data_IF_284998649743
#
_entry.id   IF_284998649743
#
_cell.length_a   1.000
_cell.length_b   1.000
_cell.length_c   1.000
_cell.angle_alpha   90.00
_cell.angle_beta   90.00
_cell.angle_gamma   90.00
#
_symmetry.space_group_name_H-M   'P 1'
#
loop_
_entity.id
_entity.type
_entity.pdbx_description
1 polymer ?
#
# COMPACT_ATOMS: atom_id res chain seq x y z
N UNK A 1 8.03 -7.33 24.85
CA UNK A 1 9.62 -7.22 24.16
C UNK A 1 9.49 -6.83 22.88
N UNK A 2 9.48 -6.14 22.75
CA UNK A 2 9.15 -5.66 20.97
C UNK A 2 11.07 -5.88 20.43
N UNK A 3 11.16 -7.06 19.24
CA UNK A 3 12.48 -7.43 18.44
C UNK A 3 12.44 -6.43 17.65
N UNK A 4 13.61 -6.22 17.81
CA UNK A 4 13.70 -5.40 16.26
C UNK A 4 13.90 -5.82 15.13
N UNK A 5 13.62 -5.86 14.03
CA UNK A 5 13.62 -6.13 12.63
C UNK A 5 15.25 -6.23 12.26
N UNK A 6 16.21 -5.21 12.60
CA UNK A 6 17.49 -5.35 12.34
C UNK A 6 18.29 -6.74 13.10
N UNK A 7 17.78 -6.76 13.95
CA UNK A 7 17.89 -8.16 15.23
C UNK A 7 17.44 -9.48 14.46
N UNK A 8 16.18 -9.59 13.86
CA UNK A 8 16.19 -10.50 12.84
C UNK A 8 16.90 -11.29 12.12
N UNK A 9 18.01 -12.47 12.35
CA UNK A 9 18.84 -12.90 11.50
C UNK A 9 17.94 -13.37 10.26
N UNK A 10 16.80 -13.22 10.00
CA UNK A 10 16.24 -13.71 8.28
C UNK A 10 16.16 -12.35 7.64
N UNK A 11 16.24 -11.08 8.09
CA UNK A 11 16.21 -9.64 7.77
C UNK A 11 17.43 -9.58 7.23
N UNK A 12 17.74 -9.21 6.01
CA UNK A 12 19.23 -8.37 5.60
C UNK A 12 19.00 -7.06 5.63
N UNK A 13 17.80 -6.33 5.00
CA UNK A 13 17.53 -4.45 5.07
C UNK A 13 15.97 -4.69 5.32
N UNK A 14 15.99 -3.20 5.28
CA UNK A 14 14.57 -2.97 5.51
C UNK A 14 15.06 -1.41 4.16
N UNK A 15 14.05 -1.32 3.44
CA UNK A 15 14.17 0.29 2.61
C UNK A 15 12.95 0.52 2.95
N UNK A 16 12.82 1.98 2.39
CA UNK A 16 11.43 3.14 2.07
C UNK A 16 11.36 3.28 0.63
N UNK A 17 10.70 3.35 0.12
CA UNK A 17 10.44 3.59 -1.45
C UNK A 17 9.29 3.89 -1.58
N UNK A 18 8.94 4.19 -2.93
CA UNK A 18 7.89 5.48 -3.48
C UNK A 18 8.27 6.61 -3.11
N UNK A 19 6.66 7.28 -3.01
CA UNK A 19 6.89 8.97 -2.65
C UNK A 19 7.22 9.52 -1.18
N UNK A 20 7.30 8.54 -0.23
CA UNK A 20 7.61 8.83 1.04
C UNK A 20 9.53 8.63 0.95
N UNK A 21 10.15 7.69 0.84
CA UNK A 21 11.54 6.84 0.20
C UNK A 21 12.16 7.99 -0.31
N UNK A 22 11.54 8.75 -1.11
CA UNK A 22 12.34 10.02 -2.67
C UNK A 22 11.42 11.27 -1.82
N UNK A 23 11.79 11.45 -0.54
CA UNK A 23 11.19 12.75 -0.42
C UNK A 23 9.65 13.66 -0.43
N UNK A 24 9.25 12.90 -1.83
CA UNK A 24 8.06 13.37 -2.65
C UNK A 24 6.96 12.86 -1.78
N UNK A 25 6.51 12.41 -0.23
CA UNK A 25 5.28 11.99 0.27
C UNK A 25 4.31 13.43 0.50
N UNK A 26 3.19 12.97 0.41
CA UNK A 26 2.02 14.06 1.42
C UNK A 26 1.18 13.04 2.76
N UNK A 27 0.64 13.81 3.27
CA UNK A 27 -0.03 13.66 4.10
C UNK A 27 -1.55 11.81 3.46
N UNK A 28 -1.62 11.94 2.12
CA UNK A 28 -2.04 10.63 1.40
C UNK A 28 -1.62 9.89 1.13
N UNK A 29 0.20 9.80 1.07
CA UNK A 29 0.89 8.79 0.35
C UNK A 29 0.58 7.43 1.50
N UNK A 30 0.79 6.55 1.27
CA UNK A 30 1.12 4.80 0.96
C UNK A 30 2.54 5.17 1.50
N UNK A 31 2.91 4.01 2.25
CA UNK A 31 4.16 3.07 2.88
C UNK A 31 4.74 2.06 2.16
N UNK A 32 5.05 2.58 0.98
CA UNK A 32 6.18 1.38 0.11
C UNK A 32 7.13 0.74 0.69
N UNK A 33 7.28 -0.12 1.64
CA UNK A 33 8.29 -0.64 2.59
C UNK A 33 8.52 -1.98 1.81
N UNK A 34 9.77 -1.90 1.72
CA UNK A 34 10.72 -3.40 1.09
C UNK A 34 11.39 -4.21 2.39
N UNK A 35 11.33 -5.19 2.56
CA UNK A 35 12.37 -5.81 3.88
C UNK A 35 13.23 -7.16 2.64
N UNK A 36 14.29 -6.89 3.02
CA UNK A 36 15.14 -8.13 1.81
C UNK A 36 15.70 -8.97 2.95
N UNK A 37 15.42 -10.19 2.56
CA UNK A 37 15.62 -11.09 3.31
C UNK A 37 16.39 -12.31 3.09
N UNK A 38 16.89 -13.17 3.74
CA UNK A 38 18.02 -14.35 3.05
C UNK A 38 17.24 -15.52 2.47
N UNK A 39 17.80 -16.02 1.25
CA UNK A 39 17.18 -17.00 0.71
C UNK A 39 17.48 -18.36 1.90
N UNK A 40 16.60 -19.37 1.26
CA UNK A 40 15.22 -19.85 0.86
C UNK A 40 14.51 -18.58 1.50
N UNK A 41 13.22 -17.90 1.05
CA UNK A 41 12.53 -16.89 1.58
C UNK A 41 11.14 -18.20 2.55
N UNK A 42 11.26 -17.80 4.15
CA UNK A 42 10.57 -18.74 4.45
C UNK A 42 8.76 -18.23 3.96
N UNK A 43 8.08 -19.23 4.06
CA UNK A 43 6.94 -19.73 3.58
C UNK A 43 5.80 -18.52 4.47
N UNK A 44 5.91 -18.47 5.82
CA UNK A 44 5.32 -17.38 6.53
C UNK A 44 5.37 -15.98 6.18
N UNK A 45 6.56 -15.52 5.83
CA UNK A 45 7.05 -14.26 4.85
C UNK A 45 6.87 -13.95 3.61
N UNK A 46 6.84 -15.01 2.63
CA UNK A 46 5.60 -14.60 1.69
C UNK A 46 4.60 -14.74 1.95
N UNK A 47 3.64 -14.97 2.55
CA UNK A 47 2.14 -15.16 2.66
C UNK A 47 1.44 -14.32 3.54
N UNK A 48 2.04 -13.77 4.86
CA UNK A 48 1.74 -12.98 6.02
C UNK A 48 2.89 -12.50 6.48
N UNK A 49 4.05 -11.20 5.89
CA UNK A 49 5.12 -10.86 6.07
C UNK A 49 4.91 -9.74 7.42
N UNK A 50 3.51 -9.59 7.43
CA UNK A 50 3.27 -8.23 8.74
C UNK A 50 3.25 -9.49 10.04
N UNK A 51 2.91 -10.46 9.80
CA UNK A 51 2.45 -11.28 11.01
C UNK A 51 3.99 -12.08 11.44
N UNK A 52 4.41 -12.55 10.18
CA UNK A 52 5.87 -13.26 10.29
C UNK A 52 6.93 -12.35 11.12
N UNK A 53 6.91 -11.34 10.41
CA UNK A 53 7.93 -10.31 11.22
C UNK A 53 7.27 -9.24 12.43
N UNK A 54 6.14 -9.94 12.85
CA UNK A 54 5.72 -9.31 14.04
C UNK A 54 5.74 -7.77 14.24
N UNK A 55 5.23 -7.09 12.69
CA UNK A 55 5.58 -5.62 12.76
C UNK A 55 4.16 -4.94 13.87
N UNK A 56 4.28 -3.93 14.50
CA UNK A 56 3.23 -3.42 15.13
C UNK A 56 2.01 -2.30 14.17
N UNK A 57 1.37 -2.52 14.74
CA UNK A 57 -0.27 -1.54 14.57
C UNK A 57 -1.38 -2.30 14.36
N UNK A 58 -2.58 -1.98 14.48
CA UNK A 58 -3.83 -2.36 14.71
C UNK A 58 -4.15 -2.41 13.35
N UNK A 59 -4.18 -3.87 12.25
CA UNK A 59 -4.76 -4.49 11.30
C UNK A 59 -5.95 -4.03 11.05
N UNK A 60 -6.36 -3.20 10.09
CA UNK A 60 -7.81 -2.62 9.43
C UNK A 60 -8.46 -3.81 8.79
N UNK A 61 -7.75 -4.23 7.62
CA UNK A 61 -7.33 -4.96 6.73
C UNK A 61 -6.23 -5.75 5.90
N UNK A 62 -5.87 -6.76 5.52
CA UNK A 62 -5.09 -7.34 4.79
C UNK A 62 -5.29 -7.54 3.13
N UNK A 63 -4.65 -7.10 2.47
CA UNK A 63 -5.27 -7.63 0.62
C UNK A 63 -3.94 -8.60 -0.05
N UNK A 64 -4.49 -9.49 -0.24
CA UNK A 64 -3.30 -10.18 -1.14
C UNK A 64 -3.32 -9.63 -2.83
N UNK A 65 -1.99 -9.56 -3.49
CA UNK A 65 -1.88 -9.75 -4.74
C UNK A 65 -0.44 -9.92 -5.09
N UNK A 66 -0.25 -11.03 -4.93
CA UNK A 66 0.72 -12.22 -5.45
C UNK A 66 1.50 -11.52 -6.55
N UNK A 67 0.85 -11.29 -7.73
CA UNK A 67 1.76 -10.46 -8.63
C UNK A 67 2.13 -9.33 -8.64
N UNK A 68 1.96 -8.57 -7.59
CA UNK A 68 3.00 -7.52 -7.18
C UNK A 68 4.54 -7.40 -6.68
N UNK A 69 4.55 -8.97 -5.81
CA UNK A 69 5.52 -9.47 -5.40
C UNK A 69 7.09 -9.54 -6.41
N UNK A 70 8.05 -9.64 -5.55
CA UNK A 70 9.51 -9.49 -6.32
C UNK A 70 9.20 -11.27 -6.88
N UNK A 71 10.13 -11.55 -7.95
CA UNK A 71 10.63 -13.17 -8.04
C UNK A 71 11.09 -13.97 -6.83
N UNK A 72 10.35 -15.54 -6.77
CA UNK A 72 10.75 -15.70 -4.99
C UNK A 72 10.55 -14.94 -3.62
N UNK A 73 9.69 -14.01 -3.68
CA UNK A 73 9.07 -12.99 -2.47
C UNK A 73 7.47 -13.11 -2.32
N UNK A 74 7.59 -12.07 -1.45
CA UNK A 74 5.77 -12.05 -0.97
C UNK A 74 5.44 -10.28 -1.36
N UNK A 75 4.11 -10.31 -1.38
CA UNK A 75 3.99 -8.89 -1.21
C UNK A 75 2.27 -9.10 -0.38
N UNK A 76 2.05 -8.08 0.37
CA UNK A 76 0.95 -7.49 1.38
C UNK A 76 0.51 -6.64 1.03
N UNK A 77 -0.59 -5.96 1.25
CA UNK A 77 -0.91 -4.69 1.40
C UNK A 77 -1.41 -4.85 2.41
N UNK A 78 -0.87 -4.07 3.59
CA UNK A 78 -1.67 -4.26 5.37
C UNK A 78 -2.57 -2.32 5.01
N UNK A 79 -3.75 -2.61 5.61
CA UNK A 79 -4.26 -1.17 6.01
C UNK A 79 -4.28 -1.19 7.45
N UNK A 80 -3.70 -0.31 8.55
CA UNK A 80 -3.50 0.05 9.20
C UNK A 80 -4.43 1.08 10.18
N UNK A 81 -4.52 0.85 11.42
CA UNK A 81 -5.00 2.28 11.77
C UNK A 81 -4.55 3.23 12.39
N UNK A 82 -3.87 4.33 12.06
CA UNK A 82 -3.11 5.65 12.99
C UNK A 82 -3.81 6.61 13.06
N UNK A 83 -4.19 6.92 14.36
CA UNK A 83 -5.39 8.10 14.99
C UNK A 83 -6.75 7.81 14.17
N UNK A 84 -6.64 6.82 14.05
CA UNK A 84 -7.80 6.32 13.47
C UNK A 84 -8.17 7.12 11.83
N UNK A 85 -7.24 7.00 11.02
CA UNK A 85 -7.39 7.74 9.88
C UNK A 85 -6.57 6.18 9.43
N UNK A 86 -6.93 5.53 8.16
CA UNK A 86 -6.41 3.80 7.61
C UNK A 86 -5.37 4.39 6.65
N UNK A 87 -4.18 3.96 6.95
CA UNK A 87 -2.86 4.03 6.36
C UNK A 87 -2.58 2.84 5.21
N UNK A 88 -2.15 3.08 4.32
CA UNK A 88 -1.64 1.65 3.30
C UNK A 88 -0.57 1.51 3.60
N UNK A 89 0.25 0.18 3.52
CA UNK A 89 1.45 -0.25 4.18
C UNK A 89 1.34 -1.56 2.99
N UNK A 90 2.27 -1.05 1.47
CA UNK A 90 2.72 -2.21 0.55
C UNK A 90 4.18 -2.60 1.01
N UNK A 91 3.45 -3.97 1.43
CA UNK A 91 4.77 -4.57 2.41
C UNK A 91 5.38 -5.72 0.75
N UNK A 92 6.89 -5.56 0.42
CA UNK A 92 7.62 -6.30 -0.17
C UNK A 92 8.57 -6.85 0.59
N UNK A 93 8.78 -8.53 0.39
CA UNK A 93 9.63 -9.53 0.84
C UNK A 93 10.47 -9.48 -0.45
N UNK A 94 11.80 -9.42 -0.29
CA UNK A 94 12.51 -9.36 -1.62
C UNK A 94 13.75 -10.49 -1.01
N UNK A 95 13.99 -11.63 -1.45
CA UNK A 95 15.04 -12.14 -1.74
C UNK A 95 16.55 -11.75 -2.04
N UNK A 96 17.33 -11.76 -0.47
CA UNK A 96 18.72 -10.77 -0.73
C UNK A 96 19.50 -11.23 -2.20
N UNK A 97 19.43 -12.35 -2.73
CA UNK A 97 19.93 -13.15 -3.72
C UNK A 97 19.52 -12.39 -5.34
N UNK A 98 18.23 -11.63 -5.25
CA UNK A 98 17.87 -10.92 -6.32
C UNK A 98 17.07 -9.86 -6.00
N UNK A 99 17.46 -9.07 -4.90
CA UNK A 99 16.76 -7.61 -4.72
C UNK A 99 17.98 -6.82 -5.10
N UNK A 100 17.44 -5.60 -5.51
CA UNK A 100 18.14 -4.61 -6.08
C UNK A 100 17.27 -3.13 -5.68
N UNK A 101 18.08 -2.21 -4.59
CA UNK A 101 17.82 -1.15 -4.49
C UNK A 101 16.42 -0.33 -5.40
N UNK A 102 15.68 0.53 -5.82
CA UNK A 102 15.33 1.05 -6.49
C UNK A 102 16.13 2.28 -6.47
N UNK A 103 16.20 3.65 -7.44
CA UNK A 103 15.93 5.03 -7.23
C UNK A 103 15.36 5.57 -6.37
N UNK A 104 15.59 6.19 -5.87
CA UNK A 104 14.80 6.99 -5.03
C UNK A 104 14.49 6.71 -3.58
N UNK A 105 14.90 5.01 -3.45
CA UNK A 105 14.94 4.24 -2.14
C UNK A 105 15.80 5.20 -1.17
N UNK A 106 14.94 5.29 0.29
CA UNK A 106 15.88 5.45 1.66
C UNK A 106 16.41 4.05 2.08
N UNK A 107 17.14 3.79 2.18
CA UNK A 107 17.61 2.80 3.44
C UNK A 107 17.62 2.75 4.23
N UNK A 108 16.44 2.46 5.37
CA UNK A 108 16.37 2.50 6.73
C UNK A 108 17.33 1.35 7.52
N UNK A 109 17.68 0.07 7.48
CA UNK A 109 19.09 -0.10 7.59
C UNK A 109 19.02 -1.51 6.77
N UNK A 110 20.61 -1.95 6.89
CA UNK A 110 20.72 -2.62 5.42
C UNK A 110 22.29 -3.58 6.68
N UNK A 111 22.05 -4.82 6.21
CA UNK A 111 23.77 -5.35 6.35
C UNK A 111 24.54 -5.38 5.51
N UNK A 112 25.35 -5.06 4.46
CA UNK A 112 26.14 -5.17 3.93
C UNK A 112 25.67 -4.60 2.42
N UNK A 113 26.33 -4.68 1.37
CA UNK A 113 26.09 -4.41 0.04
C UNK A 113 24.59 -4.81 -0.68
N UNK A 114 23.86 -3.78 -1.52
CA UNK A 114 22.92 -4.45 -2.20
C UNK A 114 23.23 -3.93 -4.06
N UNK A 115 22.92 -4.34 -4.72
CA UNK A 115 23.14 -3.61 -6.14
C UNK A 115 22.12 -2.40 -6.12
N UNK A 116 22.22 -1.53 -7.28
CA UNK A 116 21.46 -0.02 -7.24
C UNK A 116 20.67 -0.72 -8.46
N UNK A 117 19.52 -0.15 -8.77
CA UNK A 117 18.72 0.33 -9.85
C UNK A 117 18.44 1.38 -10.23
N UNK A 118 18.57 1.90 -11.71
CA UNK A 118 18.64 3.56 -11.95
C UNK A 118 17.31 3.84 -12.41
N UNK A 119 16.48 3.07 -12.35
CA UNK A 119 15.01 2.68 -12.13
C UNK A 119 14.01 2.73 -10.69
N UNK A 120 12.71 3.54 -10.95
CA UNK A 120 11.60 2.81 -9.94
C UNK A 120 11.66 1.49 -9.20
N UNK A 121 10.63 1.44 -8.36
CA UNK A 121 10.19 0.76 -7.42
C UNK A 121 9.41 -0.35 -8.34
N UNK A 122 8.59 0.18 -9.21
CA UNK A 122 8.03 -0.49 -10.17
C UNK A 122 8.41 -0.85 -10.84
N UNK A 123 9.25 -0.67 -11.73
CA UNK A 123 9.74 -0.77 -13.17
C UNK A 123 11.07 -1.74 -12.47
N UNK A 124 11.57 -1.96 -11.28
CA UNK A 124 12.50 -2.65 -10.66
C UNK A 124 11.79 -4.02 -10.36
N UNK A 125 10.71 -4.00 -9.97
CA UNK A 125 10.12 -5.18 -9.48
C UNK A 125 9.39 -5.65 -10.97
N UNK A 126 9.09 -5.05 -12.23
CA UNK A 126 8.66 -5.60 -13.43
C UNK A 126 9.91 -5.93 -14.12
N UNK A 127 11.09 -6.15 -13.82
CA UNK A 127 12.57 -6.66 -13.93
C UNK A 127 12.13 -8.06 -13.50
N UNK A 128 11.74 -8.48 -12.28
CA UNK A 128 11.62 -9.61 -11.52
C UNK A 128 10.43 -9.91 -11.39
N UNK A 129 9.73 -9.98 -11.79
CA UNK A 129 8.28 -10.45 -11.55
C UNK A 129 7.89 -11.72 -10.84
N UNK A 130 7.05 -12.15 -9.81
CA UNK A 130 6.81 -13.38 -9.19
C UNK A 130 6.01 -13.86 -10.22
N UNK A 131 6.21 -15.26 -10.21
CA UNK A 131 5.19 -16.43 -11.34
C UNK A 131 4.07 -16.74 -10.84
N UNK A 132 3.87 -15.64 -10.47
CA UNK A 132 2.11 -15.64 -10.29
C UNK A 132 1.16 -14.76 -11.09
N UNK A 133 0.45 -15.33 -11.49
CA UNK A 133 -0.24 -14.48 -12.09
C UNK A 133 -1.60 -14.05 -11.92
N UNK A 134 -2.38 -14.21 -10.59
CA UNK A 134 -3.75 -14.20 -10.01
C UNK A 134 -3.83 -12.86 -9.39
N UNK A 135 -4.66 -12.33 -10.16
CA UNK A 135 -5.23 -10.78 -9.24
C UNK A 135 -6.27 -10.72 -8.28
N UNK A 136 -6.35 -9.61 -7.47
CA UNK A 136 -7.43 -9.63 -6.48
C UNK A 136 -8.91 -10.32 -7.04
N UNK A 137 -9.76 -10.93 -6.42
CA UNK A 137 -11.57 -10.62 -6.22
C UNK A 137 -11.76 -9.88 -6.21
N UNK A 138 -12.29 -9.18 -7.48
CA UNK A 138 -12.95 -7.79 -8.00
C UNK A 138 -14.04 -7.25 -6.86
N UNK A 139 -14.72 -8.44 -5.86
CA UNK A 139 -15.61 -8.51 -5.45
C UNK A 139 -15.46 -8.54 -4.16
N UNK A 140 -14.18 -8.91 -3.83
CA UNK A 140 -14.19 -9.10 -2.24
C UNK A 140 -13.87 -7.64 -1.47
N UNK A 141 -14.57 -8.09 -0.07
CA UNK A 141 -14.94 -6.68 0.45
C UNK A 141 -13.58 -5.66 0.72
N UNK A 142 -12.60 -6.30 0.86
CA UNK A 142 -11.61 -5.51 1.25
C UNK A 142 -10.53 -5.09 -0.26
N UNK A 143 -10.91 -5.25 -1.31
CA UNK A 143 -10.97 -4.76 -2.44
C UNK A 143 -11.69 -3.84 -2.83
N UNK A 144 -12.52 -3.35 -2.22
CA UNK A 144 -14.18 -2.61 -2.14
C UNK A 144 -13.00 -1.51 -0.94
N UNK A 145 -12.86 -1.84 0.10
CA UNK A 145 -12.45 -0.79 1.03
C UNK A 145 -10.76 -0.08 0.45
N UNK A 146 -10.04 -1.24 -0.04
CA UNK A 146 -8.73 -0.53 -0.50
C UNK A 146 -8.84 0.65 -1.82
N UNK A 147 -10.54 0.29 -3.05
CA UNK A 147 -10.55 1.14 -3.86
C UNK A 147 -10.76 2.49 -3.86
N UNK A 148 -11.77 2.39 -2.79
CA UNK A 148 -12.58 3.71 -1.47
C UNK A 148 -11.75 4.46 -0.93
N UNK A 149 -10.35 3.83 -0.49
CA UNK A 149 -9.36 4.66 0.07
C UNK A 149 -8.77 5.27 -0.89
N UNK A 150 -8.20 4.70 -1.94
CA UNK A 150 -7.54 4.97 -3.17
C UNK A 150 -8.19 6.18 -4.21
N UNK A 151 -9.49 6.21 -3.88
CA UNK A 151 -10.32 7.12 -4.94
C UNK A 151 -10.43 8.17 -3.76
N UNK A 152 -10.50 8.26 -2.47
CA UNK A 152 -10.83 9.27 -1.49
C UNK A 152 -9.02 10.42 -1.45
N UNK A 153 -7.82 9.17 -1.64
CA UNK A 153 -6.60 10.15 -1.72
C UNK A 153 -6.89 10.77 -3.35
N UNK A 154 -7.29 10.26 -4.17
CA UNK A 154 -6.97 10.79 -5.39
C UNK A 154 -8.07 11.96 -5.60
N UNK A 155 -9.06 11.86 -4.76
CA UNK A 155 -10.29 13.06 -4.72
C UNK A 155 -9.29 14.27 -4.27
N UNK A 156 -8.87 14.03 -2.69
CA UNK A 156 -7.95 15.19 -1.86
C UNK A 156 -6.90 15.94 -2.65
N UNK A 157 -6.62 14.61 -3.81
CA UNK A 157 -5.11 15.75 -4.85
C UNK A 157 -5.91 16.20 -5.86
N UNK A 158 -7.35 16.43 -6.27
CA UNK A 158 -7.77 16.90 -7.36
C UNK A 158 -7.40 16.14 -8.54
N UNK A 159 -6.84 14.91 -8.39
CA UNK A 159 -6.88 13.80 -9.62
C UNK A 159 -7.89 13.20 -10.20
N UNK A 160 -8.48 14.10 -10.80
CA UNK A 160 -9.60 13.33 -11.93
C UNK A 160 -9.64 12.33 -12.58
N UNK A 161 -8.56 11.82 -13.43
CA UNK A 161 -8.63 11.28 -14.10
C UNK A 161 -8.08 9.78 -13.52
N UNK A 162 -7.35 9.43 -12.09
CA UNK A 162 -7.41 8.42 -11.01
C UNK A 162 -8.49 8.16 -10.19
N UNK A 163 -9.10 9.36 -10.01
CA UNK A 163 -10.37 9.29 -9.11
C UNK A 163 -11.32 8.71 -10.34
N UNK A 164 -11.84 9.16 -11.36
CA UNK A 164 -12.63 8.17 -12.14
C UNK A 164 -12.34 6.94 -12.61
N UNK A 165 -11.16 6.47 -12.71
CA UNK A 165 -10.64 5.10 -12.44
C UNK A 165 -11.05 4.42 -11.44
N UNK A 166 -10.88 5.08 -10.58
CA UNK A 166 -11.25 3.76 -9.26
C UNK A 166 -12.60 3.53 -9.32
N UNK A 167 -13.49 4.50 -9.36
CA UNK A 167 -15.42 5.08 -9.53
C UNK A 167 -15.66 4.13 -10.51
N UNK A 168 -14.77 3.48 -11.83
CA UNK A 168 -15.20 2.93 -12.51
C UNK A 168 -15.31 1.16 -12.35
N UNK A 169 -14.02 1.15 -11.52
CA UNK A 169 -13.98 -0.21 -11.00
C UNK A 169 -14.72 -0.40 -9.64
N UNK A 170 -15.04 0.79 -9.21
CA UNK A 170 -16.43 0.42 -8.27
C UNK A 170 -17.74 0.02 -8.56
N UNK A 171 -17.91 0.22 -10.05
CA UNK A 171 -19.10 0.27 -10.51
C UNK A 171 -19.77 1.64 -10.21
N UNK A 172 -19.67 2.86 -10.18
CA UNK A 172 -19.96 4.25 -9.64
C UNK A 172 -20.33 4.93 -10.60
N UNK A 173 -20.67 6.21 -10.72
CA UNK A 173 -20.31 7.38 -11.12
C UNK A 173 -19.37 8.36 -10.21
N UNK A 174 -18.70 8.57 -11.19
CA UNK A 174 -17.46 9.66 -11.17
C UNK A 174 -17.91 11.27 -10.73
N UNK A 175 -18.64 11.06 -9.68
CA UNK A 175 -19.28 12.68 -9.31
C UNK A 175 -17.63 13.63 -8.57
N UNK A 176 -18.19 14.94 -8.96
CA UNK A 176 -17.11 15.73 -8.17
C UNK A 176 -17.02 15.30 -6.45
N UNK A 177 -18.01 14.31 -5.75
CA UNK A 177 -17.79 14.12 -4.41
C UNK A 177 -17.94 12.82 -4.31
N UNK A 178 -17.66 12.47 -3.07
CA UNK A 178 -17.49 11.43 -2.24
C UNK A 178 -18.56 10.44 -1.50
N UNK A 179 -20.14 11.12 -1.56
CA UNK A 179 -21.45 10.74 -1.60
C UNK A 179 -21.30 9.05 -2.05
N UNK A 180 -20.94 8.94 -3.46
CA UNK A 180 -21.08 7.83 -3.96
C UNK A 180 -20.18 6.47 -3.57
N UNK A 181 -18.87 7.26 -2.52
CA UNK A 181 -18.05 6.23 -2.31
C UNK A 181 -18.76 5.76 -0.95
N UNK A 182 -19.34 7.04 -0.23
CA UNK A 182 -20.05 6.46 1.03
C UNK A 182 -21.00 5.25 1.11
N UNK A 183 -21.87 5.24 -0.28
CA UNK A 183 -22.94 4.95 -0.62
C UNK A 183 -21.96 3.01 -0.50
N UNK A 184 -21.29 2.68 -1.12
CA UNK A 184 -20.63 1.73 -1.51
C UNK A 184 -20.30 1.13 0.05
N UNK A 185 -19.30 2.02 0.37
CA UNK A 185 -18.56 1.59 2.40
C UNK A 185 -20.05 1.31 3.19
N UNK A 186 -21.35 1.59 3.27
CA UNK A 186 -22.36 1.86 3.89
C UNK A 186 -23.05 0.27 3.74
N UNK A 187 -23.03 0.09 2.13
CA UNK A 187 -23.62 -0.67 1.44
C UNK A 187 -23.50 -2.02 0.80
N UNK A 188 -21.98 -2.37 0.60
CA UNK A 188 -21.02 -3.75 0.36
C UNK A 188 -20.36 -3.96 1.35
N UNK A 189 -19.63 -3.38 2.06
CA UNK A 189 -18.69 -3.59 2.85
C UNK A 189 -19.38 -4.36 4.54
N UNK A 190 -19.43 -5.75 4.55
CA UNK A 190 -19.92 -6.09 6.03
C UNK A 190 -19.87 -5.83 6.90
N UNK A 191 -20.34 -5.54 7.98
CA UNK A 191 -20.21 -5.26 9.10
C UNK A 191 -19.00 -5.86 10.18
N UNK A 192 -18.68 -6.87 9.89
CA UNK A 192 -17.50 -7.29 10.38
C UNK A 192 -16.33 -6.68 10.58
N UNK A 193 -16.42 -5.51 9.30
CA UNK A 193 -15.18 -4.48 9.22
C UNK A 193 -15.52 -3.27 10.02
N UNK A 194 -16.39 -3.04 10.97
CA UNK A 194 -16.94 -1.69 11.59
C UNK A 194 -15.51 -1.08 11.44
N UNK A 195 -14.40 -1.42 12.21
CA UNK A 195 -13.44 -0.15 12.02
C UNK A 195 -12.90 -0.03 11.08
N UNK A 196 -12.52 -0.89 10.00
CA UNK A 196 -12.04 -0.16 8.71
C UNK A 196 -13.03 0.49 8.22
N UNK A 197 -14.76 0.04 8.02
CA UNK A 197 -15.57 1.38 7.44
C UNK A 197 -15.50 2.55 8.16
N UNK A 198 -15.66 2.67 9.19
CA UNK A 198 -14.96 3.98 10.16
C UNK A 198 -14.21 4.74 9.70
N UNK A 199 -12.99 4.23 9.94
CA UNK A 199 -11.71 4.52 9.37
C UNK A 199 -12.00 4.88 8.06
N UNK A 200 -11.98 4.46 6.84
CA UNK A 200 -12.05 4.61 5.71
C UNK A 200 -13.20 5.75 5.43
N UNK A 201 -14.39 6.06 6.57
CA UNK A 201 -15.24 6.67 6.56
C UNK A 201 -14.83 8.25 6.66
N UNK A 202 -13.76 8.18 8.04
CA UNK A 202 -13.14 9.32 8.26
C UNK A 202 -11.91 9.66 7.38
N UNK A 203 -11.28 9.13 6.21
CA UNK A 203 -10.73 9.65 5.33
C UNK A 203 -11.25 10.24 4.13
N UNK A 204 -12.63 9.63 3.91
CA UNK A 204 -13.38 10.79 3.10
C UNK A 204 -14.19 11.55 3.72
N UNK A 205 -14.22 12.07 4.88
CA UNK A 205 -14.43 13.22 5.66
C UNK A 205 -13.23 14.14 5.07
N UNK A 206 -12.19 13.63 5.38
CA UNK A 206 -10.84 14.34 5.63
C UNK A 206 -10.20 14.97 4.21
N UNK A 207 -10.53 14.41 3.17
CA UNK A 207 -10.30 14.10 1.69
C UNK A 207 -11.07 15.35 1.36
N UNK A 208 -13.12 15.36 1.48
CA UNK A 208 -13.47 16.19 1.09
C UNK A 208 -13.14 17.90 1.84
N UNK A 209 -12.87 17.51 3.02
CA UNK A 209 -12.28 18.86 3.75
C UNK A 209 -10.95 19.61 3.23
N UNK A 210 -9.87 18.69 2.00
CA UNK A 210 -8.96 19.48 2.26
C UNK A 210 -8.50 19.47 0.46
N UNK A 211 -9.98 18.86 -0.06
CA UNK A 211 -10.37 19.57 -1.23
C UNK A 211 -10.13 20.90 -1.63
N UNK A 212 -9.02 21.25 -2.29
CA UNK A 212 -8.77 22.79 -2.82
C UNK A 212 -9.74 23.34 -3.74
N UNK A 213 -10.41 24.32 -4.18
CA UNK A 213 -11.35 24.90 -4.62
C UNK A 213 -11.24 25.14 -6.16
N UNK A 214 -11.49 24.86 -6.98
CA UNK A 214 -10.84 24.80 -8.47
C UNK A 214 -10.47 26.56 -8.48
N UNK A 215 -10.92 27.31 -7.83
CA UNK A 215 -10.73 28.97 -8.18
C UNK A 215 -8.85 29.10 -7.79
N UNK A 216 -8.17 28.93 -7.15
CA UNK A 216 -7.31 29.07 -7.01
C UNK A 216 -5.81 29.32 -8.08
N UNK A 217 -6.28 28.62 -9.50
CA UNK A 217 -5.07 28.86 -10.19
C UNK A 217 -5.75 29.62 -11.42
N UNK A 218 -5.13 31.11 -11.65
CA UNK A 218 -5.41 31.92 -12.64
C UNK A 218 -5.42 31.35 -13.86
N UNK A 219 -6.08 31.61 -14.98
CA UNK A 219 -6.32 30.63 -16.27
C UNK A 219 -4.37 30.77 -17.01
#
# INVERSE_FOLDING_TARGET
MERSLSADNRVHGMWLAGSLGCGRGDAFSDVDLIVTVHAPVPADLRTDPFAALRLPGTVLYTRRKPRNAPAGGGYLAVCLELAGLPVLVDLYVWPVTNATLPVGATVLFQHGETPRSPVGLIETLAQQPANEPAGADPDDPTNQLYLIQLAAKYHARADHLRFADMCRRLKISADENTDALRQVLAGRVPPANNAAVRAVGQLLDLAEANRRPRSEFPP
#
